data_IF_581372998524
#
_entry.id   IF_581372998524
#
_cell.length_a   1.000
_cell.length_b   1.000
_cell.length_c   1.000
_cell.angle_alpha   90.00
_cell.angle_beta   90.00
_cell.angle_gamma   90.00
#
_symmetry.space_group_name_H-M   'P 1'
#
loop_
_entity.id
_entity.type
_entity.pdbx_description
1 polymer ?
#
# COMPACT_ATOMS: atom_id res chain seq x y z
N UNK A 1 -13.72 9.96 -12.91
CA UNK A 1 -13.79 9.14 -13.43
C UNK A 1 -14.91 8.21 -12.19
N UNK A 2 -15.79 7.14 -12.44
CA UNK A 2 -16.54 6.66 -11.46
C UNK A 2 -16.23 5.44 -12.02
N UNK A 3 -15.46 4.63 -10.98
CA UNK A 3 -15.55 3.16 -10.93
C UNK A 3 -17.16 1.89 -11.51
N UNK A 4 -17.09 1.52 -12.59
CA UNK A 4 -18.19 0.51 -12.65
C UNK A 4 -18.08 -1.02 -12.67
N UNK A 5 -18.61 -1.84 -11.91
CA UNK A 5 -18.10 -2.76 -11.84
C UNK A 5 -19.23 -4.00 -11.49
N UNK A 6 -19.55 -5.20 -12.01
CA UNK A 6 -20.56 -6.14 -11.16
C UNK A 6 -20.62 -6.27 -9.92
N UNK A 7 -21.79 -6.60 -9.44
CA UNK A 7 -22.54 -7.06 -8.39
C UNK A 7 -22.71 -8.80 -8.68
N UNK A 8 -22.67 -9.68 -7.55
CA UNK A 8 -22.94 -10.82 -7.50
C UNK A 8 -21.95 -11.92 -8.00
N UNK A 9 -22.83 -12.20 -9.08
CA UNK A 9 -22.14 -13.28 -10.24
C UNK A 9 -22.27 -12.41 -11.42
N UNK A 10 -22.26 -11.14 -11.56
CA UNK A 10 -22.00 -10.43 -12.82
C UNK A 10 -20.39 -9.82 -13.03
N UNK A 11 -19.89 -10.63 -12.67
CA UNK A 11 -18.22 -10.34 -12.83
C UNK A 11 -17.39 -10.10 -11.06
N UNK A 12 -15.96 -10.00 -11.45
CA UNK A 12 -15.30 -9.58 -10.25
C UNK A 12 -14.50 -8.50 -10.35
N UNK A 13 -14.70 -7.70 -9.39
CA UNK A 13 -13.28 -6.34 -9.98
C UNK A 13 -14.35 -5.06 -10.61
N UNK A 14 -13.65 -4.24 -10.87
CA UNK A 14 -14.24 -2.66 -11.31
C UNK A 14 -13.15 -2.29 -12.39
N UNK A 15 -14.04 -1.83 -13.46
CA UNK A 15 -13.04 -0.64 -14.42
C UNK A 15 -13.64 0.66 -14.68
N UNK A 16 -12.52 1.56 -15.08
CA UNK A 16 -12.66 3.19 -14.66
C UNK A 16 -12.00 3.44 -12.79
N UNK A 17 -10.99 4.66 -13.24
CA UNK A 17 -10.91 5.36 -11.93
C UNK A 17 -9.91 4.20 -10.85
N UNK A 18 -9.14 4.87 -10.13
CA UNK A 18 -8.48 4.65 -8.87
C UNK A 18 -8.34 2.78 -8.44
N UNK A 19 -9.56 2.03 -8.67
CA UNK A 19 -9.79 0.62 -8.51
C UNK A 19 -8.92 0.14 -9.67
N UNK A 20 -9.54 0.29 -10.81
CA UNK A 20 -8.87 -0.80 -11.69
C UNK A 20 -7.17 -0.49 -11.82
N UNK A 21 -7.11 0.37 -11.81
CA UNK A 21 -5.14 0.87 -11.39
C UNK A 21 -4.77 -0.56 -10.57
N UNK A 22 -5.22 -0.31 -9.19
CA UNK A 22 -4.93 -1.12 -8.46
C UNK A 22 -4.89 -2.86 -8.85
N UNK A 23 -5.61 -2.58 -9.76
CA UNK A 23 -5.70 -4.48 -9.72
C UNK A 23 -4.58 -4.47 -10.74
N UNK A 24 -4.20 -4.14 -11.53
CA UNK A 24 -2.58 -4.09 -12.39
C UNK A 24 -1.29 -3.99 -11.51
N UNK A 25 -1.36 -3.40 -10.15
CA UNK A 25 -0.52 -3.39 -9.37
C UNK A 25 -0.07 -4.05 -7.85
N UNK A 26 0.78 -4.57 -7.56
CA UNK A 26 0.96 -4.89 -6.03
C UNK A 26 1.88 -3.80 -5.67
N UNK A 27 0.68 -3.65 -4.28
CA UNK A 27 1.23 -2.75 -3.05
C UNK A 27 2.23 -3.86 -2.45
N UNK A 28 3.95 -2.39 -2.71
CA UNK A 28 5.00 -2.88 -2.08
C UNK A 28 5.69 -1.90 -1.14
N UNK A 29 5.61 -1.83 0.18
CA UNK A 29 6.44 -1.14 1.27
C UNK A 29 7.97 -1.48 1.11
N UNK A 30 8.94 -0.55 1.10
CA UNK A 30 10.13 -1.04 1.85
C UNK A 30 10.62 0.57 2.44
N UNK A 31 10.97 0.00 4.00
CA UNK A 31 11.56 0.91 4.70
C UNK A 31 12.80 1.13 4.30
N UNK A 32 13.72 2.32 4.68
CA UNK A 32 14.93 2.59 4.63
C UNK A 32 15.77 3.69 5.04
N UNK A 33 16.53 2.99 6.59
CA UNK A 33 17.23 3.54 7.27
C UNK A 33 18.53 4.11 7.08
N UNK A 34 18.94 5.51 6.83
CA UNK A 34 19.98 6.18 6.76
C UNK A 34 20.77 6.71 7.67
N UNK A 35 20.73 6.22 8.95
CA UNK A 35 21.29 6.69 9.88
C UNK A 35 22.95 5.80 10.43
N UNK A 36 23.60 6.50 10.39
CA UNK A 36 25.25 5.98 10.21
C UNK A 36 25.38 4.93 11.12
N UNK A 37 24.62 4.95 11.94
CA UNK A 37 24.95 4.24 13.50
C UNK A 37 23.73 2.99 13.95
N UNK A 38 23.49 2.80 12.99
CA UNK A 38 22.63 1.26 13.36
C UNK A 38 21.22 1.46 14.21
N UNK A 39 20.47 1.35 13.80
CA UNK A 39 19.26 1.06 14.69
C UNK A 39 18.36 2.55 15.43
N UNK A 40 17.43 2.33 15.79
CA UNK A 40 16.62 3.89 16.88
C UNK A 40 17.17 3.96 17.86
N UNK A 41 17.79 4.94 18.52
CA UNK A 41 18.05 4.72 20.06
C UNK A 41 17.15 4.43 20.53
N UNK A 42 17.80 3.74 21.93
CA UNK A 42 17.40 2.60 23.04
C UNK A 42 16.46 3.29 23.63
N UNK A 43 15.11 3.19 23.74
CA UNK A 43 13.86 4.03 24.47
C UNK A 43 14.20 3.62 25.97
N UNK A 44 15.21 2.54 26.74
CA UNK A 44 15.33 2.46 27.84
C UNK A 44 16.17 3.08 28.74
N UNK A 45 16.94 4.21 28.24
CA UNK A 45 17.78 5.23 28.60
C UNK A 45 17.25 6.12 29.11
N UNK A 46 17.03 6.52 30.38
CA UNK A 46 16.89 7.80 30.96
C UNK A 46 18.43 8.97 30.33
N UNK A 47 18.00 9.90 30.08
CA UNK A 47 19.15 11.19 29.77
C UNK A 47 18.81 12.06 30.85
#
# INVERSE_FOLDING_TARGET
>A
MMPFGGMMHSGIGRESGMESIQQFLETKSTWIFYAAGGAAANPFILR
#
